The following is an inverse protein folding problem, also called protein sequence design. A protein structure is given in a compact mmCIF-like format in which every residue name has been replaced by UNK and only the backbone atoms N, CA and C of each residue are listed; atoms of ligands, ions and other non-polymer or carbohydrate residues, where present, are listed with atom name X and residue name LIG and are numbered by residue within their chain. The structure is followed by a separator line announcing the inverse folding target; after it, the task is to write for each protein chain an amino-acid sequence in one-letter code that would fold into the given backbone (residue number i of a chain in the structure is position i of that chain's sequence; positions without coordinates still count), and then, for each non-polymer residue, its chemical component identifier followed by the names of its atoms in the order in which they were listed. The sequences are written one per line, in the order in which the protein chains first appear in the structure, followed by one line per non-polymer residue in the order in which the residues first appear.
data_IF_161862105740
#
_entry.id   IF_161862105740
#
_cell.length_a   1.000
_cell.length_b   1.000
_cell.length_c   1.000
_cell.angle_alpha   90.00
_cell.angle_beta   90.00
_cell.angle_gamma   90.00
#
_symmetry.space_group_name_H-M   'P 1'
#
loop_
_entity.id
_entity.type
_entity.pdbx_description
1 polymer ?
#
# COMPACT_ATOMS: atom_id res chain seq x y z
N UNK A 1 8.76 9.08 14.57
CA UNK A 1 8.79 10.44 14.75
C UNK A 1 9.09 11.25 13.13
N UNK A 2 8.64 12.28 12.87
CA UNK A 2 8.32 12.43 11.09
C UNK A 2 9.87 13.17 10.75
N UNK A 3 10.20 12.71 9.80
CA UNK A 3 11.40 13.23 9.10
C UNK A 3 11.52 13.41 7.52
N UNK A 4 12.52 14.39 7.23
CA UNK A 4 12.46 14.06 5.67
C UNK A 4 13.89 13.67 5.01
N UNK A 5 14.09 13.47 3.70
CA UNK A 5 15.58 13.12 3.85
C UNK A 5 15.14 13.29 1.79
N UNK A 6 16.24 13.66 1.12
CA UNK A 6 16.33 13.46 -0.40
C UNK A 6 16.60 12.57 -1.09
N UNK A 7 15.80 12.10 -2.11
CA UNK A 7 15.30 11.24 -2.84
C UNK A 7 15.35 11.29 -3.99
N UNK A 8 15.85 10.78 -4.61
CA UNK A 8 15.74 10.91 -6.58
C UNK A 8 15.50 12.68 -6.82
N UNK A 9 16.21 13.87 -5.81
CA UNK A 9 16.22 14.79 -6.00
C UNK A 9 14.14 15.75 -5.30
N UNK A 10 13.82 14.54 -5.11
CA UNK A 10 12.60 15.19 -4.04
C UNK A 10 12.76 14.92 -2.61
N UNK A 11 12.19 15.97 -1.89
CA UNK A 11 12.16 15.98 -0.90
C UNK A 11 11.07 14.96 -0.32
N UNK A 12 11.32 13.76 0.37
CA UNK A 12 10.55 12.69 0.88
C UNK A 12 10.62 12.50 2.28
N UNK A 13 8.81 13.00 2.65
CA UNK A 13 8.70 12.82 4.19
C UNK A 13 8.57 11.39 4.71
N UNK A 14 9.00 10.94 6.00
CA UNK A 14 8.36 9.87 6.19
C UNK A 14 8.22 9.68 7.97
N UNK A 15 7.59 8.46 8.34
CA UNK A 15 7.99 8.70 9.54
C UNK A 15 8.64 7.30 9.91
N UNK A 16 8.84 7.37 10.91
CA UNK A 16 10.27 6.51 11.56
C UNK A 16 10.08 6.10 13.02
N UNK A 17 10.24 4.67 13.44
CA UNK A 17 9.76 4.64 15.13
C UNK A 17 11.01 3.07 14.93
N UNK A 18 11.60 2.74 16.58
CA UNK A 18 12.26 1.82 16.76
C UNK A 18 13.67 1.98 15.72
N UNK A 19 14.63 0.64 16.14
CA UNK A 19 15.69 0.69 15.24
C UNK A 19 16.16 -1.21 15.43
N UNK A 20 16.89 -1.30 14.57
CA UNK A 20 17.40 -2.99 13.75
C UNK A 20 17.07 -3.04 12.56
N UNK A 21 16.26 -4.28 12.19
CA UNK A 21 16.28 -4.60 10.83
C UNK A 21 14.65 -3.59 10.20
N UNK A 22 14.96 -3.28 9.14
CA UNK A 22 14.21 -2.29 8.43
C UNK A 22 13.01 -3.40 8.13
N UNK A 23 11.72 -2.99 8.17
CA UNK A 23 10.50 -2.68 7.69
C UNK A 23 10.00 -1.76 6.84
N UNK A 24 9.90 -1.52 5.56
CA UNK A 24 9.34 -0.55 5.05
C UNK A 24 7.55 -0.36 4.89
N UNK A 25 7.19 0.50 4.70
CA UNK A 25 5.67 0.43 4.57
C UNK A 25 5.03 1.43 3.51
N UNK A 26 4.51 0.86 2.36
CA UNK A 26 3.89 1.53 1.02
C UNK A 26 2.34 1.82 1.56
N UNK A 27 1.75 2.83 1.41
CA UNK A 27 0.65 3.01 1.57
C UNK A 27 -0.12 3.34 0.12
N UNK A 28 -1.46 2.95 0.14
CA UNK A 28 -1.91 2.89 -1.03
C UNK A 28 -2.05 4.14 -2.03
N UNK A 29 -3.15 4.51 -2.94
CA UNK A 29 -2.94 5.45 -3.41
C UNK A 29 -4.62 6.22 -3.71
N UNK A 30 -5.18 6.06 -2.46
CA UNK A 30 -6.80 6.86 -3.18
C UNK A 30 -5.91 8.53 -2.69
N UNK A 31 -7.27 9.20 -3.09
CA UNK A 31 -6.78 10.50 -2.15
C UNK A 31 -6.30 10.61 -0.43
N UNK A 32 -5.99 11.69 -0.55
CA UNK A 32 -5.76 11.92 0.97
C UNK A 32 -5.10 10.73 1.38
N UNK A 33 -4.03 9.59 0.96
CA UNK A 33 -3.54 8.74 1.19
C UNK A 33 -2.10 9.34 1.86
N UNK A 34 -0.99 8.96 2.99
CA UNK A 34 -0.25 9.15 3.43
C UNK A 34 0.59 8.00 4.15
N UNK A 35 1.42 8.48 4.35
CA UNK A 35 2.46 7.22 5.57
C UNK A 35 1.97 7.11 6.92
N UNK A 36 0.55 8.07 7.39
CA UNK A 36 0.20 8.06 8.36
C UNK A 36 -1.21 7.18 8.36
N UNK A 37 -1.29 6.14 7.04
CA UNK A 37 -1.95 5.40 7.03
C UNK A 37 -1.41 4.05 8.46
N UNK A 38 -0.55 3.93 8.81
CA UNK A 38 0.77 3.25 9.13
C UNK A 38 0.93 4.00 10.84
N UNK A 39 0.06 4.70 11.05
CA UNK A 39 0.72 5.52 12.36
C UNK A 39 -0.06 4.33 13.79
N UNK A 40 -1.16 3.24 13.43
CA UNK A 40 -0.89 2.46 14.58
C UNK A 40 0.16 1.24 14.57
N UNK A 41 0.75 1.17 13.29
CA UNK A 41 1.11 0.04 13.26
C UNK A 41 2.91 0.08 13.73
N UNK A 42 3.15 1.57 13.18
CA UNK A 42 5.33 1.32 13.64
C UNK A 42 5.52 1.45 14.85
N UNK A 43 4.31 1.47 16.10
CA UNK A 43 4.93 1.19 16.97
C UNK A 43 5.08 -0.30 17.66
N UNK A 44 4.07 -0.77 17.03
CA UNK A 44 4.38 -2.06 17.31
C UNK A 44 5.77 -2.94 17.07
N UNK A 45 5.87 -2.63 15.64
CA UNK A 45 6.76 -3.12 14.96
C UNK A 45 8.23 -2.57 15.46
N UNK A 46 8.20 -1.13 15.88
CA UNK A 46 9.33 -0.74 16.97
C UNK A 46 9.74 -1.25 18.37
N UNK A 47 8.57 -1.63 18.79
CA UNK A 47 8.55 -2.54 20.62
C UNK A 47 8.93 -3.90 19.92
N UNK A 48 8.83 -4.71 18.91
CA UNK A 48 8.90 -6.02 18.46
C UNK A 48 10.77 -5.91 17.87
N UNK A 49 11.21 -4.86 18.04
CA UNK A 49 12.87 -4.35 17.61
C UNK A 49 13.25 -4.41 16.09
N UNK A 50 12.18 -4.28 15.28
CA UNK A 50 12.64 -3.40 13.62
C UNK A 50 12.94 -2.03 13.78
N UNK A 51 13.35 -1.58 12.89
CA UNK A 51 13.22 -0.25 12.74
C UNK A 51 12.31 -0.12 11.63
N UNK A 52 11.04 0.52 12.07
CA UNK A 52 9.64 0.73 11.17
C UNK A 52 9.56 1.57 10.75
N UNK A 53 9.61 2.21 9.18
CA UNK A 53 9.57 3.39 8.52
C UNK A 53 8.22 3.21 7.26
N UNK A 54 7.60 4.13 7.15
CA UNK A 54 6.68 4.87 6.43
C UNK A 54 6.91 5.86 5.62
N UNK A 55 6.93 5.87 4.30
CA UNK A 55 7.49 7.02 3.67
C UNK A 55 6.11 7.66 2.77
N UNK A 56 5.78 8.91 2.53
CA UNK A 56 4.78 9.44 1.90
C UNK A 56 5.52 9.15 0.14
N UNK A 57 4.69 8.45 -0.73
CA UNK A 57 5.58 8.38 -1.73
C UNK A 57 5.30 9.57 -3.02
N UNK A 58 5.97 9.76 -3.68
CA UNK A 58 6.05 10.78 -4.57
C UNK A 58 4.81 11.33 -5.11
N UNK A 59 4.30 12.73 -4.92
CA UNK A 59 2.21 12.79 -5.46
C UNK A 59 1.72 12.99 -4.39
N UNK A 60 2.15 12.58 -2.94
CA UNK A 60 1.49 12.19 -1.77
C UNK A 60 1.81 12.73 -0.40
N UNK A 61 1.11 13.23 0.64
CA UNK A 61 1.54 13.69 2.03
C UNK A 61 2.20 14.94 1.76
N UNK A 62 3.60 14.92 2.35
CA UNK A 62 4.48 16.15 2.51
C UNK A 62 5.14 15.53 1.37
N UNK A 63 5.80 14.84 0.92
CA UNK A 63 6.48 14.42 0.02
C UNK A 63 6.27 15.32 -1.31
N UNK A 64 7.32 15.79 -2.02
CA UNK A 64 7.29 16.24 -3.13
C UNK A 64 6.50 15.86 -4.33
N UNK A 65 6.04 16.57 -5.43
CA UNK A 65 5.28 16.24 -6.82
C UNK A 65 6.71 15.63 -7.41
N UNK A 66 6.54 14.49 -8.24
CA UNK A 66 7.41 14.32 -8.97
C UNK A 66 7.18 14.69 -10.55
N UNK A 67 8.13 14.58 -11.37
CA UNK A 67 7.93 15.15 -12.50
C UNK A 67 7.04 13.63 -13.63
N UNK A 68 7.38 12.32 -13.10
CA UNK A 68 6.78 11.37 -13.99
C UNK A 68 5.72 10.55 -12.54
N UNK A 69 4.32 10.66 -12.67
CA UNK A 69 2.80 10.28 -12.10
C UNK A 69 3.45 9.01 -12.64
N UNK A 70 3.62 8.18 -12.92
CA UNK A 70 3.42 6.74 -13.16
C UNK A 70 3.53 6.01 -12.05
N UNK A 71 3.01 4.87 -11.98
CA UNK A 71 2.82 3.72 -11.10
C UNK A 71 4.51 3.28 -11.22
N UNK A 72 4.98 3.41 -11.96
CA UNK A 72 6.70 2.35 -12.55
C UNK A 72 7.32 3.19 -11.78
N UNK A 73 7.24 5.09 -12.28
CA UNK A 73 8.58 5.72 -11.41
C UNK A 73 8.13 4.97 -9.78
N UNK A 74 7.16 5.16 -9.07
CA UNK A 74 6.80 5.05 -7.86
C UNK A 74 7.58 3.08 -7.36
N UNK A 75 7.71 2.52 -8.41
CA UNK A 75 7.48 1.14 -8.42
C UNK A 75 9.45 1.61 -7.88
N UNK A 76 10.34 2.17 -8.68
CA UNK A 76 11.32 2.07 -9.14
C UNK A 76 12.25 2.99 -7.51
N UNK A 77 11.20 3.93 -7.71
CA UNK A 77 11.37 5.13 -6.05
C UNK A 77 11.63 4.24 -4.94
N UNK A 78 10.96 2.85 -4.74
CA UNK A 78 10.82 1.72 -3.69
C UNK A 78 12.68 1.49 -3.24
N UNK A 79 13.44 1.50 -4.12
CA UNK A 79 14.79 1.17 -3.98
C UNK A 79 15.51 2.02 -4.00
N UNK A 80 15.09 3.34 -4.46
CA UNK A 80 16.14 4.73 -4.51
C UNK A 80 15.83 4.99 -2.82
N UNK A 81 14.78 4.88 -2.51
CA UNK A 81 14.52 5.38 -0.76
C UNK A 81 15.10 4.70 -0.14
N UNK A 82 15.27 2.86 -0.15
CA UNK A 82 16.14 2.19 0.64
C UNK A 82 17.45 2.46 0.38
N UNK A 83 17.67 2.90 -0.25
CA UNK A 83 19.73 3.53 -0.85
C UNK A 83 19.75 4.84 0.30
N UNK A 84 18.52 5.94 -0.06
CA UNK A 84 18.60 6.96 1.02
C UNK A 84 18.63 6.97 2.49
N UNK A 85 17.97 5.91 2.71
CA UNK A 85 17.93 5.75 4.44
C UNK A 85 19.02 4.10 4.65
N UNK A 86 19.91 4.13 3.97
CA UNK A 86 21.01 3.19 4.13
C UNK A 86 20.89 1.66 4.45
N UNK A 87 19.53 1.57 3.83
CA UNK A 87 18.56 -0.03 4.38
C UNK A 87 19.22 -0.55 2.85
N UNK A 88 19.95 -1.79 2.92
CA UNK A 88 20.79 -3.02 1.74
C UNK A 88 19.58 -3.54 1.83
N UNK A 89 19.04 -3.53 3.03
CA UNK A 89 17.97 -5.16 2.93
C UNK A 89 16.77 -4.79 3.29
N UNK A 90 15.16 -4.78 3.05
CA UNK A 90 14.46 -4.49 4.16
C UNK A 90 13.29 -5.42 4.10
N UNK A 91 12.31 -6.06 5.01
CA UNK A 91 10.86 -6.53 4.88
C UNK A 91 9.96 -5.12 4.24
N UNK A 92 9.21 -5.49 3.32
CA UNK A 92 8.44 -4.56 2.58
C UNK A 92 7.30 -5.20 2.36
N UNK A 93 6.03 -3.96 2.71
CA UNK A 93 4.74 -3.65 3.69
C UNK A 93 3.67 -3.13 2.46
N UNK A 94 3.43 -3.76 0.97
CA UNK A 94 2.97 -2.37 0.57
C UNK A 94 1.15 -3.16 0.66
N UNK A 95 0.63 -1.93 0.65
CA UNK A 95 -1.02 -1.91 1.03
C UNK A 95 -1.88 -1.09 -0.33
N UNK A 96 -2.90 -1.76 -0.54
CA UNK A 96 -3.76 -1.43 -1.71
C UNK A 96 -3.12 -1.79 -2.95
N UNK A 97 -2.96 -0.32 -3.95
CA UNK A 97 -2.29 -0.25 -5.20
C UNK A 97 -0.49 -0.81 -4.70
N UNK A 98 -0.32 0.07 -3.85
CA UNK A 98 0.84 -0.38 -3.36
C UNK A 98 1.39 -1.98 -3.27
N UNK A 99 0.42 -2.88 -2.44
CA UNK A 99 0.83 -4.46 -3.12
C UNK A 99 1.33 -5.04 -4.77
N UNK A 100 0.85 -4.07 -5.54
CA UNK A 100 1.43 -4.46 -6.62
C UNK A 100 2.80 -4.00 -6.99
N UNK A 101 2.81 -2.60 -6.46
CA UNK A 101 4.35 -1.99 -6.47
C UNK A 101 5.36 -2.74 -5.92
N UNK A 102 5.48 -3.61 -4.66
CA UNK A 102 6.15 -4.24 -4.24
C UNK A 102 6.03 -5.52 -4.70
N UNK A 103 5.31 -6.51 -5.22
CA UNK A 103 5.21 -7.59 -5.76
C UNK A 103 6.30 -7.36 -7.19
N UNK A 104 6.13 -5.89 -7.97
CA UNK A 104 6.94 -5.52 -8.94
C UNK A 104 8.28 -5.35 -9.06
N UNK A 105 8.75 -4.64 -7.76
CA UNK A 105 10.16 -4.33 -7.07
C UNK A 105 10.82 -5.32 -6.83
N UNK A 106 9.88 -6.59 -5.88
CA UNK A 106 10.70 -7.93 -5.03
C UNK A 106 11.27 -8.54 -6.70
N UNK A 107 10.41 -8.82 -8.06
CA UNK A 107 10.82 -9.10 -8.58
C UNK A 107 11.92 -8.41 -9.44
N UNK A 108 11.92 -7.61 -9.79
CA UNK A 108 13.43 -7.03 -10.47
C UNK A 108 14.45 -6.64 -9.58
N UNK A 109 14.12 -6.73 -8.23
CA UNK A 109 14.89 -6.56 -7.18
C UNK A 109 15.53 -8.15 -6.09
N UNK A 110 15.57 -8.59 -6.58
CA UNK A 110 14.59 -9.80 -5.62
C UNK A 110 16.12 -9.95 -4.42
N UNK A 111 17.52 -9.24 -4.27
CA UNK A 111 18.44 -8.96 -3.39
C UNK A 111 18.32 -8.11 -2.11
N UNK A 112 17.22 -7.36 -2.57
CA UNK A 112 16.81 -6.29 -1.97
C UNK A 112 16.16 -5.98 -0.61
N UNK A 113 14.92 -7.36 -0.94
CA UNK A 113 13.96 -7.61 0.29
C UNK A 113 14.49 -9.38 1.05
N UNK A 114 13.92 -8.88 2.42
CA UNK A 114 13.76 -10.01 3.32
C UNK A 114 12.57 -11.07 3.10
N UNK A 115 11.68 -9.88 3.20
CA UNK A 115 9.99 -10.89 3.54
C UNK A 115 8.98 -9.77 2.78
N UNK A 116 8.20 -10.00 1.94
CA UNK A 116 6.79 -9.50 1.15
C UNK A 116 5.65 -9.58 1.68
N UNK A 117 4.78 -8.25 2.57
CA UNK A 117 3.71 -8.49 2.91
C UNK A 117 2.79 -7.74 1.72
N UNK A 118 2.18 -8.38 0.90
CA UNK A 118 1.17 -7.70 -0.01
C UNK A 118 -0.52 -8.01 0.79
N UNK A 119 -0.61 -6.48 1.07
CA UNK A 119 -1.85 -6.19 2.33
C UNK A 119 -2.99 -5.41 1.11
N UNK A 120 -4.33 -6.12 1.11
CA UNK A 120 -5.44 -5.77 0.14
C UNK A 120 -5.08 -5.41 -1.26
N UNK A 121 -4.37 -5.54 -1.68
CA UNK A 121 -4.01 -5.50 -3.26
C UNK A 121 -4.60 -6.45 -4.44
N UNK A 122 -5.51 -5.37 -4.97
CA UNK A 122 -6.71 -6.32 -5.62
C UNK A 122 -5.77 -6.64 -7.42
N UNK A 123 -4.88 -5.99 -7.63
CA UNK A 123 -3.94 -6.20 -8.86
C UNK A 123 -2.87 -7.73 -8.41
N UNK A 124 -2.82 -7.83 -7.02
CA UNK A 124 -2.56 -9.41 -6.98
C UNK A 124 -3.17 -10.87 -7.13
N UNK A 125 -4.62 -10.69 -7.52
CA UNK A 125 -5.81 -11.69 -7.09
C UNK A 125 -6.11 -11.71 -8.72
N UNK A 126 -6.23 -12.97 -8.78
CA UNK A 126 -6.57 -13.37 -9.98
C UNK A 126 -8.27 -12.72 -10.26
N UNK A 127 -8.61 -12.31 -11.59
CA UNK A 127 -10.27 -12.05 -11.99
C UNK A 127 -11.19 -13.05 -11.45
N UNK A 128 -12.59 -12.93 -11.22
CA UNK A 128 -13.25 -14.11 -10.49
C UNK A 128 -13.64 -14.33 -12.19
N UNK A 129 -14.33 -15.60 -12.46
CA UNK A 129 -14.49 -16.48 -13.56
C UNK A 129 -15.87 -14.98 -14.02
N UNK A 130 -15.47 -14.67 -15.40
CA UNK A 130 -16.76 -14.22 -15.96
C UNK A 130 -16.68 -12.67 -15.78
N UNK A 131 -15.70 -12.31 -14.99
CA UNK A 131 -15.53 -10.68 -14.78
C UNK A 131 -13.89 -10.43 -15.19
N UNK A 132 -13.85 -9.69 -16.44
CA UNK A 132 -13.11 -8.85 -16.99
C UNK A 132 -12.24 -8.30 -15.39
N UNK A 133 -10.88 -9.08 -15.84
CA UNK A 133 -10.22 -8.38 -13.99
C UNK A 133 -9.91 -6.63 -14.65
N UNK A 134 -10.71 -6.39 -13.72
CA UNK A 134 -10.44 -4.60 -13.46
C UNK A 134 -11.37 -4.14 -12.54
N UNK A 135 -11.57 -3.97 -11.82
CA UNK A 135 -12.19 -3.30 -10.74
C UNK A 135 -11.81 -1.51 -11.21
N UNK A 136 -12.73 -0.21 -11.28
CA UNK A 136 -12.20 0.72 -11.54
C UNK A 136 -11.07 1.13 -10.99
N UNK A 137 -9.61 1.34 -11.50
CA UNK A 137 -9.01 1.59 -10.90
C UNK A 137 -8.73 2.84 -9.36
N UNK A 138 -8.17 1.98 -8.85
CA UNK A 138 -8.50 2.75 -7.03
C UNK A 138 -8.14 4.50 -7.07
N UNK A 139 -9.12 5.23 -6.90
CA UNK A 139 -9.31 6.61 -6.51
C UNK A 139 -9.79 7.45 -8.28
N UNK A 140 -10.47 6.80 -9.34
CA UNK A 140 -11.05 7.35 -10.72
C UNK A 140 -12.24 7.87 -10.64
N UNK A 141 -12.81 8.01 -9.53
CA UNK A 141 -14.02 8.47 -8.88
C UNK A 141 -13.90 10.33 -8.95
N UNK A 142 -13.87 10.80 -10.36
CA UNK A 142 -13.45 11.67 -11.05
C UNK A 142 -14.29 13.00 -10.13
N UNK A 143 -13.55 13.57 -8.67
CA UNK A 143 -13.71 14.83 -8.68
C UNK A 143 -12.55 15.72 -9.80
N UNK A 144 -13.41 16.29 -10.64
CA UNK A 144 -12.54 17.57 -11.33
C UNK A 144 -12.70 18.81 -10.12
N UNK A 145 -13.11 18.72 -8.90
CA UNK A 145 -13.53 20.08 -8.29
C UNK A 145 -12.55 19.44 -6.96
N UNK A 146 -12.31 20.71 -6.18
CA UNK A 146 -11.77 20.70 -4.91
C UNK A 146 -12.44 19.49 -3.79
N UNK A 147 -11.66 18.56 -3.24
CA UNK A 147 -11.91 17.46 -2.50
C UNK A 147 -12.79 18.21 -1.33
N UNK A 148 -13.85 17.13 -0.92
CA UNK A 148 -14.45 18.13 0.58
C UNK A 148 -14.67 17.05 1.70
N UNK A 149 -14.91 17.49 2.94
CA UNK A 149 -14.95 16.47 3.82
C UNK A 149 -16.53 14.60 3.40
N UNK A 150 -17.43 15.34 3.00
CA UNK A 150 -18.15 14.52 2.07
C UNK A 150 -17.30 13.43 1.57
N UNK A 151 -16.14 13.60 0.49
CA UNK A 151 -15.63 13.05 -0.22
C UNK A 151 -14.69 12.16 0.45
N UNK A 152 -13.77 12.46 1.36
CA UNK A 152 -13.35 12.02 2.34
C UNK A 152 -14.21 11.17 2.94
N UNK A 153 -15.23 10.85 3.18
CA UNK A 153 -16.37 10.10 4.01
C UNK A 153 -16.90 9.16 2.84
N UNK A 154 -17.42 9.15 1.57
CA UNK A 154 -17.38 8.26 0.94
C UNK A 154 -16.30 7.44 0.75
N UNK A 155 -14.73 7.94 0.49
CA UNK A 155 -13.61 7.03 0.44
C UNK A 155 -13.77 6.49 1.31
N UNK A 156 -13.94 6.59 2.55
CA UNK A 156 -13.63 5.57 4.03
C UNK A 156 -14.72 4.82 4.05
N UNK A 157 -16.15 4.94 3.95
CA UNK A 157 -17.21 4.27 3.74
C UNK A 157 -17.11 3.32 2.95
N UNK A 158 -16.46 3.50 1.84
CA UNK A 158 -15.90 2.03 0.56
C UNK A 158 -14.88 1.10 1.63
N UNK A 159 -13.93 1.51 2.23
CA UNK A 159 -12.82 1.02 2.39
C UNK A 159 -12.71 0.67 4.22
N UNK A 160 -14.02 1.07 4.88
CA UNK A 160 -14.23 -0.08 6.53
C UNK A 160 -14.90 -0.75 6.18
N UNK A 161 -15.09 -1.61 7.22
CA UNK A 161 -15.95 -2.35 7.70
C UNK A 161 -16.68 -1.70 8.60
N UNK A 162 -16.30 -0.97 9.67
CA UNK A 162 -16.92 -0.98 11.07
C UNK A 162 -16.62 0.59 10.87
N UNK A 163 -17.75 1.40 9.98
CA UNK A 163 -18.23 2.54 10.13
C UNK A 163 -17.85 3.65 11.49
N UNK A 164 -17.92 3.02 12.33
CA UNK A 164 -17.96 3.85 13.54
C UNK A 164 -16.82 4.15 13.99
N UNK A 165 -15.52 3.41 13.29
CA UNK A 165 -14.16 4.04 13.36
C UNK A 165 -13.67 5.37 12.51
N UNK A 166 -15.03 5.67 11.60
CA UNK A 166 -14.49 6.82 10.74
C UNK A 166 -14.88 7.66 11.58
N UNK A 167 -14.13 8.42 12.17
CA UNK A 167 -14.23 9.95 13.15
C UNK A 167 -13.96 11.57 12.27
N UNK A 168 -14.16 11.84 13.24
CA UNK A 168 -13.88 13.73 11.98
C UNK A 168 -12.59 13.65 12.13
N UNK A 169 -11.82 13.47 12.81
CA UNK A 169 -10.33 13.88 12.78
C UNK A 169 -9.53 12.89 11.77
N UNK A 170 -10.04 11.71 11.61
CA UNK A 170 -9.23 11.13 10.56
C UNK A 170 -10.00 11.65 9.61
N UNK A 171 -11.27 11.86 9.17
CA UNK A 171 -11.72 13.08 7.76
C UNK A 171 -11.08 14.25 7.52
N UNK A 172 -10.75 14.55 8.37
CA UNK A 172 -10.07 16.00 8.40
C UNK A 172 -8.67 15.91 8.34
N UNK A 173 -7.94 15.09 8.93
CA UNK A 173 -6.39 14.68 8.46
C UNK A 173 -6.31 14.27 6.67
N UNK A 174 -7.27 13.30 6.68
CA UNK A 174 -7.28 12.66 5.27
C UNK A 174 -7.40 13.95 4.39
N UNK A 175 -8.59 14.81 4.34
CA UNK A 175 -8.77 16.07 3.57
C UNK A 175 -7.78 16.81 3.81
N UNK A 176 -6.89 17.57 4.80
CA UNK A 176 -5.47 18.20 4.44
C UNK A 176 -4.46 17.47 3.51
N UNK A 177 -4.43 16.11 3.37
CA UNK A 177 -3.71 15.51 2.58
C UNK A 177 -3.97 15.31 1.21
N UNK A 178 -5.26 15.67 1.16
CA UNK A 178 -5.90 15.64 -0.44
C UNK A 178 -6.02 17.07 -1.26
N UNK A 179 -5.50 17.78 -0.28
CA UNK A 179 -5.61 19.49 -1.05
C UNK A 179 -4.30 19.63 -1.67
N UNK A 180 -4.45 20.95 -1.99
CA UNK A 180 -3.09 21.52 -2.64
C UNK A 180 -2.49 21.08 -4.02
N UNK A 181 -1.03 21.09 -3.86
CA UNK A 181 -0.15 19.72 -4.40
C UNK A 181 -0.51 18.25 -4.87
N UNK A 182 -1.16 17.99 -3.38
CA UNK A 182 -1.82 16.53 -3.57
C UNK A 182 -2.31 16.07 -4.47
N UNK A 183 -3.86 17.51 -4.43
CA UNK A 183 -4.92 17.05 -5.62
C UNK A 183 -4.16 17.44 -6.90
N UNK A 184 -3.21 18.40 -7.26
CA UNK A 184 -2.47 18.57 -8.73
C UNK A 184 -2.35 16.96 -8.77
N UNK A 185 -1.47 16.42 -8.12
CA UNK A 185 -0.55 15.15 -8.12
C UNK A 185 -1.46 14.10 -8.45
N UNK A 186 -2.90 13.97 -8.11
CA UNK A 186 -4.20 12.87 -7.72
C UNK A 186 -4.63 12.88 -9.53
N UNK A 187 -4.96 13.92 -9.61
CA UNK A 187 -5.28 14.35 -11.03
C UNK A 187 -4.29 14.30 -12.47
N UNK A 188 -2.96 14.30 -12.04
CA UNK A 188 -1.93 14.22 -12.86
C UNK A 188 -1.57 12.48 -12.68
N UNK A 189 -1.65 11.71 -11.85
CA UNK A 189 -1.54 10.44 -11.58
C UNK A 189 -3.05 9.55 -12.28
N UNK A 190 -4.34 10.00 -12.56
CA UNK A 190 -5.63 9.65 -12.63
C UNK A 190 -5.41 9.44 -14.26
N UNK A 191 -4.10 10.74 -14.95
CA UNK A 191 -3.67 11.00 -16.21
C UNK A 191 -2.62 10.16 -17.22
N UNK A 192 -1.99 9.89 -16.12
CA UNK A 192 -1.11 8.85 -16.64
C UNK A 192 -0.56 7.70 -16.52
N UNK A 193 -0.29 7.80 -18.26
CA UNK A 193 -0.98 6.18 -18.87
C UNK A 193 0.37 5.46 -18.59
N UNK A 194 0.27 4.20 -17.79
CA UNK A 194 0.99 2.84 -18.14
C UNK A 194 1.23 2.23 -19.07
N UNK A 195 2.45 1.67 -19.46
CA UNK A 195 3.02 1.19 -20.98
C UNK A 195 1.56 0.02 -20.74
N UNK A 196 1.02 -0.49 -21.76
CA UNK A 196 0.20 -1.51 -21.77
C UNK A 196 1.11 -2.38 -21.99
N UNK A 197 1.53 -3.54 -21.08
CA UNK A 197 2.04 -4.31 -20.94
C UNK A 197 0.97 -6.06 -21.19
N UNK A 198 1.66 -6.09 -21.94
CA UNK A 198 0.48 -7.66 -22.81
C UNK A 198 1.07 -8.68 -21.83
N UNK A 199 1.70 -8.60 -20.67
CA UNK A 199 2.48 -8.96 -20.29
C UNK A 199 1.98 -10.50 -19.50
N UNK A 200 2.19 -11.29 -18.59
CA UNK A 200 1.76 -12.25 -18.05
C UNK A 200 1.16 -11.78 -16.66
N UNK A 201 0.22 -11.67 -16.10
CA UNK A 201 -0.60 -11.10 -15.10
C UNK A 201 0.08 -11.29 -13.51
N UNK A 202 0.08 -10.43 -13.21
CA UNK A 202 1.10 -10.32 -11.60
C UNK A 202 0.81 -11.13 -10.68
N UNK A 203 -0.66 -11.88 -10.20
CA UNK A 203 -0.60 -12.78 -9.99
C UNK A 203 -0.27 -14.45 -9.93
N UNK A 204 -0.18 -14.30 -11.38
CA UNK A 204 0.61 -15.99 -11.69
C UNK A 204 1.99 -15.44 -11.69
N UNK A 205 2.51 -14.33 -11.27
CA UNK A 205 4.40 -14.23 -10.98
C UNK A 205 4.53 -14.05 -9.76
N UNK A 206 3.46 -14.33 -9.03
CA UNK A 206 3.97 -14.57 -7.01
C UNK A 206 4.83 -15.66 -6.86
N UNK A 207 4.62 -16.56 -7.53
CA UNK A 207 5.56 -17.59 -7.68
C UNK A 207 6.71 -17.28 -7.98
N UNK A 208 6.80 -16.69 -8.74
CA UNK A 208 8.67 -16.25 -9.01
C UNK A 208 9.24 -15.48 -7.45
N UNK A 209 8.50 -14.99 -7.12
CA UNK A 209 9.29 -14.44 -5.72
C UNK A 209 9.86 -14.90 -4.92
N UNK A 210 11.47 -15.21 -5.14
CA UNK A 210 12.26 -15.91 -3.97
C UNK A 210 12.29 -15.33 -2.16
N UNK A 211 11.83 -14.76 -2.12
CA UNK A 211 11.90 -14.15 -0.63
C UNK A 211 10.32 -14.44 0.23
N UNK A 212 9.76 -15.05 1.42
CA UNK A 212 8.71 -15.42 2.23
C UNK A 212 7.69 -14.31 1.74
N UNK A 213 6.72 -14.91 1.44
CA UNK A 213 6.02 -13.54 0.95
C UNK A 213 4.35 -14.45 1.28
N UNK A 214 3.82 -13.49 1.98
CA UNK A 214 2.56 -13.34 2.50
C UNK A 214 1.14 -12.39 2.05
N UNK A 215 0.31 -12.63 2.01
CA UNK A 215 -0.85 -12.12 1.28
C UNK A 215 -2.21 -11.82 2.75
N UNK A 216 -2.33 -10.68 2.67
CA UNK A 216 -3.05 -9.92 4.14
C UNK A 216 -3.80 -9.57 3.40
N UNK A 217 -5.57 -9.64 3.87
CA UNK A 217 -6.64 -8.57 3.32
C UNK A 217 -7.76 -9.11 4.71
N UNK A 218 -8.57 -8.24 4.78
CA UNK A 218 -9.46 -7.98 5.30
C UNK A 218 -10.25 -9.04 4.35
N UNK A 219 -11.71 -9.48 5.27
CA UNK A 219 -12.32 -10.46 4.62
C UNK A 219 -13.77 -10.50 4.31
N UNK A 220 -13.72 -9.00 4.68
CA UNK A 220 -14.99 -7.97 3.87
C UNK A 220 -14.70 -6.95 2.90
N UNK A 221 -13.24 -7.21 2.57
CA UNK A 221 -12.80 -6.43 1.67
C UNK A 221 -13.27 -6.17 0.36
N UNK A 222 -13.43 -5.20 -0.44
CA UNK A 222 -14.31 -4.76 -1.72
C UNK A 222 -13.69 -6.02 -2.67
N UNK A 223 -14.38 -5.80 -3.99
CA UNK A 223 -14.22 -6.54 -5.07
C UNK A 223 -14.18 -8.19 -5.09
N UNK A 224 -14.66 -8.81 -4.26
CA UNK A 224 -14.33 -10.04 -3.42
C UNK A 224 -13.28 -10.57 -2.92
N UNK A 225 -12.62 -9.63 -2.41
CA UNK A 225 -11.19 -10.02 -2.08
C UNK A 225 -10.94 -11.48 -1.67
N UNK A 226 -11.98 -11.87 -1.04
CA UNK A 226 -12.45 -13.35 0.11
C UNK A 226 -12.25 -14.25 -1.02
N UNK A 227 -12.92 -14.52 -1.90
CA UNK A 227 -13.26 -15.16 -3.02
C UNK A 227 -11.96 -15.29 -3.88
N UNK A 228 -11.59 -14.47 -4.42
CA UNK A 228 -9.84 -14.03 -5.29
C UNK A 228 -9.14 -14.84 -4.29
N UNK A 229 -9.00 -14.74 -3.43
CA UNK A 229 -7.75 -15.14 -2.38
C UNK A 229 -8.36 -16.69 -1.95
N UNK A 230 -9.46 -17.04 -2.33
CA UNK A 230 -9.91 -18.97 -2.27
C UNK A 230 -9.66 -19.33 -3.73
N UNK A 231 -9.58 -18.42 -4.61
CA UNK A 231 -9.30 -18.84 -5.73
C UNK A 231 -7.84 -19.44 -6.21
N UNK A 232 -7.23 -18.25 -5.69
CA UNK A 232 -5.47 -17.96 -5.90
C UNK A 232 -5.25 -18.56 -4.71
N UNK A 233 -5.27 -19.04 -3.80
CA UNK A 233 -4.89 -20.58 -3.12
C UNK A 233 -4.93 -21.77 -3.87
N UNK A 234 -6.45 -22.08 -4.76
CA UNK A 234 -6.77 -23.19 -5.16
C UNK A 234 -5.58 -23.40 -6.82
N UNK A 235 -5.17 -22.07 -7.51
CA UNK A 235 -4.15 -21.99 -7.95
C UNK A 235 -2.81 -22.17 -7.72
N UNK A 236 -2.53 -21.68 -6.75
CA UNK A 236 -1.31 -21.61 -6.15
C UNK A 236 -1.63 -22.51 -4.26
N UNK A 237 -1.19 -23.74 -4.28
CA UNK A 237 -1.35 -23.45 -2.82
C UNK A 237 -0.39 -23.74 -1.72
N UNK A 238 0.65 -23.12 -2.31
CA UNK A 238 2.32 -22.62 -1.39
C UNK A 238 1.76 -21.52 -1.38
N UNK A 239 1.28 -20.54 -1.63
CA UNK A 239 1.01 -19.39 -0.96
C UNK A 239 0.39 -19.42 0.31
N UNK A 240 1.05 -18.44 0.82
CA UNK A 240 0.76 -17.97 1.80
C UNK A 240 -0.68 -16.73 1.60
N UNK A 241 -2.05 -17.06 2.79
CA UNK A 241 -3.08 -16.38 2.24
C UNK A 241 -3.44 -16.17 3.73
N UNK A 242 -3.45 -14.82 4.45
CA UNK A 242 -4.46 -14.76 5.63
C UNK A 242 -5.58 -14.00 5.38
N UNK A 243 -6.58 -14.10 6.50
CA UNK A 243 -7.90 -13.07 6.38
C UNK A 243 -7.89 -13.07 7.46
N UNK A 244 -8.44 -11.47 7.44
CA UNK A 244 -8.80 -11.34 8.97
C UNK A 244 -10.31 -10.58 9.18
N UNK A 245 -11.32 -11.43 10.23
CA UNK A 245 -12.33 -11.27 9.69
C UNK A 245 -12.84 -9.95 10.66
N UNK A 246 -13.51 -9.41 10.25
CA UNK A 246 -14.51 -8.12 10.61
C UNK A 246 -13.43 -6.54 10.33
N UNK A 247 -12.58 -6.84 9.01
CA UNK A 247 -12.06 -6.42 8.46
C UNK A 247 -12.37 -5.80 6.88
N UNK A 248 -12.00 -4.21 6.17
CA UNK A 248 -12.53 -4.36 5.14
C UNK A 248 -11.11 -4.13 4.48
N UNK A 249 -11.02 -2.99 3.53
CA UNK A 249 -9.87 -2.66 2.87
C UNK A 249 -8.38 -1.94 3.39
N UNK A 250 -8.75 -1.06 4.75
CA UNK A 250 -8.01 -0.70 5.61
C UNK A 250 -7.78 -1.46 6.66
N UNK A 251 -7.63 -2.69 6.29
CA UNK A 251 -7.59 -4.11 7.30
C UNK A 251 -6.26 -3.33 8.64
N UNK A 252 -4.93 -2.56 7.92
CA UNK A 252 -3.90 -2.13 8.12
C UNK A 252 -3.93 -0.80 9.65
N UNK A 253 -5.18 -0.55 9.44
CA UNK A 253 -5.82 0.73 10.64
C UNK A 253 -7.01 0.06 11.39
N UNK A 254 -8.06 -0.63 10.79
CA UNK A 254 -9.34 -1.15 11.38
C UNK A 254 -9.14 -2.01 12.13
N UNK A 255 -8.42 -3.35 12.03
CA UNK A 255 -7.90 -4.53 12.53
C UNK A 255 -5.99 -4.54 12.91
N UNK A 256 -6.12 -3.12 13.63
CA UNK A 256 -4.41 -2.44 13.44
C UNK A 256 -3.80 -3.58 14.30
N UNK A 257 -4.29 -3.89 15.22
CA UNK A 257 -3.48 -5.37 16.64
C UNK A 257 -3.65 -6.66 15.70
N UNK A 258 -4.57 -7.18 15.52
CA UNK A 258 -4.89 -8.52 14.26
C UNK A 258 -3.67 -8.35 13.27
N UNK A 259 -3.83 -7.35 12.72
CA UNK A 259 -2.45 -7.09 11.60
C UNK A 259 -1.18 -7.15 12.01
N UNK A 260 -0.86 -6.46 13.16
CA UNK A 260 0.35 -6.32 13.54
C UNK A 260 0.97 -7.59 14.15
N UNK A 261 -0.06 -8.46 14.86
CA UNK A 261 0.47 -9.75 15.30
C UNK A 261 0.45 -10.67 14.30
N UNK A 262 -0.12 -10.87 13.16
CA UNK A 262 -0.01 -11.56 11.73
C UNK A 262 1.20 -11.16 11.27
N UNK A 263 1.62 -9.95 11.02
CA UNK A 263 2.81 -9.29 10.25
C UNK A 263 4.08 -9.92 10.82
N UNK A 264 3.98 -9.42 12.27
CA UNK A 264 5.43 -9.69 13.34
C UNK A 264 6.01 -11.49 13.58
N UNK A 265 4.34 -12.48 13.41
CA UNK A 265 4.79 -13.40 13.26
C UNK A 265 5.13 -13.97 12.12
N UNK A 266 4.85 -13.37 10.48
CA UNK A 266 5.34 -13.44 9.26
C UNK A 266 7.02 -13.05 9.27
N UNK A 267 7.45 -11.72 10.21
CA UNK A 267 8.61 -11.78 10.16
C UNK A 267 9.79 -12.03 10.67
N UNK A 268 9.34 -13.01 11.57
CA UNK A 268 9.92 -13.74 13.00
C UNK A 268 10.24 -15.42 12.27
#
# INVERSE_FOLDING_TARGET
MERTIQVDGLKTCYLEEGAGAPVVFLHGASLGSSARAFERNLPAFAGAGFRAIAYDQPGFGLTDNPIDYAASYRTQFIVKFLDAIDASRAALVGHSQAAGMAARVALQHPTRFTHLLLVGGGGVLPPLPGKTGGGPAEGQEGTSTTPTLEDMRKIMDNNFFNKGLITTELLEQRLKMSLGKNFDAFIARSRAREPQGGGVPLYQRLKEISVPLLLLYGKQDRGSAAQRCALLKEQEPSLRIELIDNAAHLVIWEAADKFNETALRFLK
#
